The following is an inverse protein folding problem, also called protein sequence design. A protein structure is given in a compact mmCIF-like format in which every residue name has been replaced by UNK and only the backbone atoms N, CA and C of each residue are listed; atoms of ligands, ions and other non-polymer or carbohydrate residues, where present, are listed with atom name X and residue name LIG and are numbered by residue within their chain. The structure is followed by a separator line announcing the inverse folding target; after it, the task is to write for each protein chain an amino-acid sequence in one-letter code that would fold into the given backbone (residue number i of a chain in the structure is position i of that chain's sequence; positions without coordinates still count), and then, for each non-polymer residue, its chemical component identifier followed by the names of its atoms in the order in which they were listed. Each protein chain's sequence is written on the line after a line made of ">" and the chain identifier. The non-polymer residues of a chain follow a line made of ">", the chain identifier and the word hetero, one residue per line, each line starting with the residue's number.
data_IF_275336095365
#
_entry.id   IF_275336095365
#
_cell.length_a   1.000
_cell.length_b   1.000
_cell.length_c   1.000
_cell.angle_alpha   90.00
_cell.angle_beta   90.00
_cell.angle_gamma   90.00
#
_symmetry.space_group_name_H-M   'P 1'
#
loop_
_entity.id
_entity.type
_entity.pdbx_description
1 polymer ?
#
# COMPACT_ATOMS: atom_id res chain seq x y z
N UNK A 1 -6.59 -16.71 11.92
CA UNK A 1 -5.99 -15.51 11.38
C UNK A 1 -4.44 -15.85 11.55
N UNK A 2 -3.68 -17.00 11.20
CA UNK A 2 -2.62 -17.46 12.23
C UNK A 2 -1.44 -16.96 11.07
N UNK A 3 -2.17 -16.70 9.56
CA UNK A 3 -0.89 -16.14 8.50
C UNK A 3 -0.48 -14.76 8.67
N UNK A 4 -1.69 -14.35 8.76
CA UNK A 4 -1.78 -12.42 9.27
C UNK A 4 -1.17 -12.34 10.47
N UNK A 5 -1.03 -12.85 11.36
CA UNK A 5 -0.55 -12.73 12.74
C UNK A 5 0.79 -12.96 12.74
N UNK A 6 1.45 -13.94 12.25
CA UNK A 6 2.83 -14.03 12.08
C UNK A 6 3.95 -13.08 10.91
N UNK A 7 3.05 -12.54 10.00
CA UNK A 7 3.40 -11.39 9.17
C UNK A 7 3.29 -10.76 9.96
N UNK A 8 2.80 -10.13 10.79
CA UNK A 8 2.56 -8.99 12.01
C UNK A 8 4.05 -9.23 12.73
N UNK A 9 4.09 -10.07 13.47
CA UNK A 9 5.00 -10.53 13.89
C UNK A 9 6.71 -9.95 13.77
N UNK A 10 6.64 -10.80 12.00
CA UNK A 10 7.91 -10.66 11.42
C UNK A 10 8.37 -9.29 11.04
N UNK A 11 7.27 -8.63 11.21
CA UNK A 11 7.43 -7.18 10.24
C UNK A 11 7.87 -6.53 11.51
N UNK A 12 6.93 -7.01 13.11
CA UNK A 12 7.77 -5.99 14.06
C UNK A 12 9.20 -6.28 14.47
N UNK A 13 9.75 -7.40 14.38
CA UNK A 13 10.67 -8.11 14.56
C UNK A 13 11.94 -7.56 13.78
N UNK A 14 11.61 -6.66 12.65
CA UNK A 14 12.43 -6.25 11.26
C UNK A 14 13.10 -6.98 10.54
N UNK A 15 12.45 -8.50 10.52
CA UNK A 15 13.09 -9.08 9.32
C UNK A 15 12.17 -8.93 7.89
N UNK A 16 10.85 -8.81 8.42
CA UNK A 16 10.11 -8.05 6.71
C UNK A 16 9.96 -6.91 6.64
N UNK A 17 10.74 -5.95 5.65
CA UNK A 17 10.65 -4.77 5.59
C UNK A 17 9.66 -4.37 4.33
N UNK A 18 8.53 -3.18 4.98
CA UNK A 18 7.35 -2.90 4.07
C UNK A 18 8.08 -2.36 2.44
N UNK A 19 7.19 -2.61 1.49
CA UNK A 19 7.68 -2.41 0.29
C UNK A 19 6.75 -1.46 -0.48
N UNK A 20 6.21 -0.60 0.84
CA UNK A 20 5.37 0.54 0.40
C UNK A 20 6.28 1.59 -0.61
N UNK A 21 6.12 1.59 -1.75
CA UNK A 21 7.24 2.48 -2.63
C UNK A 21 6.48 4.07 -2.95
N UNK A 22 4.83 3.98 -2.84
CA UNK A 22 4.34 4.92 -3.10
C UNK A 22 3.26 5.62 -2.21
N UNK A 23 3.43 6.43 -1.38
CA UNK A 23 2.20 7.33 -1.03
C UNK A 23 1.10 8.29 -1.89
N UNK A 24 0.10 7.43 -2.06
CA UNK A 24 -0.53 8.21 -3.03
C UNK A 24 -1.83 9.53 -2.71
N UNK A 25 -1.58 9.57 -1.16
CA UNK A 25 -2.38 10.68 -0.45
C UNK A 25 -3.44 10.22 0.02
N UNK A 26 -4.19 10.94 0.25
CA UNK A 26 -5.97 10.58 0.60
C UNK A 26 -6.26 9.63 0.27
N UNK A 27 -7.88 8.59 0.54
CA UNK A 27 -8.90 8.84 -0.23
C UNK A 27 -9.75 9.44 -0.66
N UNK A 28 -9.94 8.95 -2.16
CA UNK A 28 -10.88 10.50 -2.91
C UNK A 28 -10.92 9.76 -4.02
N UNK A 29 -11.67 9.96 -5.22
CA UNK A 29 -12.13 8.95 -6.55
C UNK A 29 -10.70 9.68 -7.58
N UNK A 30 -9.90 11.11 -7.14
CA UNK A 30 -8.99 11.30 -8.07
C UNK A 30 -7.51 10.78 -7.65
N UNK A 31 -7.03 10.51 -6.55
CA UNK A 31 -6.12 9.62 -6.20
C UNK A 31 -6.47 8.30 -6.47
N UNK A 32 -7.49 7.42 -6.39
CA UNK A 32 -8.14 6.08 -6.45
C UNK A 32 -7.67 6.26 -8.29
N UNK A 33 -7.94 6.87 -9.05
CA UNK A 33 -8.15 6.65 -10.56
C UNK A 33 -6.44 7.15 -10.75
N UNK A 34 -5.87 7.73 -10.10
CA UNK A 34 -4.24 8.14 -10.50
C UNK A 34 -3.78 6.33 -9.93
N UNK A 35 -3.96 5.82 -9.20
CA UNK A 35 -3.62 4.33 -9.03
C UNK A 35 -3.90 3.33 -9.61
N UNK A 36 -4.85 3.57 -10.05
CA UNK A 36 -5.28 2.68 -11.03
C UNK A 36 -4.22 2.82 -12.19
N UNK A 37 -4.28 3.55 -12.87
CA UNK A 37 -3.95 4.02 -14.18
C UNK A 37 -2.31 3.20 -14.22
N UNK A 38 -1.74 3.28 -13.11
CA UNK A 38 -0.13 3.30 -12.68
C UNK A 38 -0.56 1.76 -12.64
N UNK A 39 -1.01 0.94 -12.18
CA UNK A 39 -1.28 -0.20 -12.09
C UNK A 39 -0.93 -0.92 -13.59
N UNK A 40 -2.95 -0.33 -14.29
CA UNK A 40 -2.57 -0.46 -15.48
C UNK A 40 -1.62 -0.55 -16.42
N UNK A 41 -0.82 0.01 -16.57
CA UNK A 41 0.98 0.87 -17.08
C UNK A 41 1.92 -0.08 -16.74
N UNK A 42 1.72 -0.94 -15.81
CA UNK A 42 2.78 -1.56 -15.10
C UNK A 42 3.92 -1.12 -14.61
N UNK A 43 4.01 0.67 -14.43
CA UNK A 43 4.88 1.13 -13.67
C UNK A 43 4.76 0.98 -12.36
N UNK A 44 3.78 0.29 -12.10
CA UNK A 44 3.90 0.48 -10.34
C UNK A 44 5.04 -0.67 -10.07
N UNK A 45 5.56 0.16 -8.72
CA UNK A 45 7.20 -1.02 -8.57
C UNK A 45 6.47 -0.88 -7.13
N UNK A 46 6.51 -2.14 -6.38
CA UNK A 46 5.78 -2.22 -5.09
C UNK A 46 4.46 -2.09 -4.85
N UNK A 47 4.42 -1.25 -3.65
CA UNK A 47 2.73 -1.52 -3.18
C UNK A 47 2.65 0.12 -3.20
N UNK A 48 1.29 0.52 -3.94
CA UNK A 48 0.64 1.77 -3.89
C UNK A 48 -0.27 1.62 -2.63
N UNK A 49 -0.01 2.81 -1.49
CA UNK A 49 -0.93 3.08 -0.21
C UNK A 49 -1.49 4.55 -0.33
N UNK A 50 -3.02 4.27 0.14
CA UNK A 50 -3.92 5.71 0.24
C UNK A 50 -4.28 5.63 1.31
N UNK A 51 -4.11 6.33 2.16
CA UNK A 51 -4.46 6.99 3.33
C UNK A 51 -5.00 7.94 4.02
N UNK A 52 -6.53 7.91 5.35
CA UNK A 52 -6.78 8.54 5.70
C UNK A 52 -7.99 9.03 4.44
N UNK A 53 -9.62 9.63 4.79
CA UNK A 53 -11.04 10.01 4.15
C UNK A 53 -10.77 11.09 4.76
N UNK A 54 -10.49 12.20 3.83
CA UNK A 54 -11.45 13.45 3.86
C UNK A 54 -12.46 13.52 4.38
N UNK A 55 -13.53 14.25 5.38
CA UNK A 55 -14.79 14.08 5.28
C UNK A 55 -15.15 15.69 5.01
#
# INVERSE_FOLDING_TARGET
>A
HRLLDEMARLVDAGTIRSTAAEHFGIINAANLKRAHALLEFGKARGKIVLEGFTG
#
